data_IF_514150562674
#
_entry.id   IF_514150562674
#
_cell.length_a   1.000
_cell.length_b   1.000
_cell.length_c   1.000
_cell.angle_alpha   90.00
_cell.angle_beta   90.00
_cell.angle_gamma   90.00
#
_symmetry.space_group_name_H-M   'P 1'
#
loop_
_entity.id
_entity.type
_entity.pdbx_description
1 polymer ?
#
# COMPACT_ATOMS: atom_id res chain seq x y z
N UNK A 1 56.62 27.86 23.29
CA UNK A 1 55.10 27.20 24.32
C UNK A 1 54.08 28.09 24.47
N UNK A 2 53.04 28.08 24.12
CA UNK A 2 52.11 27.46 23.37
C UNK A 2 50.91 28.37 22.74
N UNK A 3 51.21 27.69 21.48
CA UNK A 3 49.55 28.23 20.46
C UNK A 3 48.28 27.81 20.76
N UNK A 4 47.62 28.30 21.35
CA UNK A 4 46.02 28.13 21.66
C UNK A 4 44.97 28.82 20.55
N UNK A 5 45.11 28.35 19.30
CA UNK A 5 44.30 28.97 17.95
C UNK A 5 42.71 28.34 18.73
N UNK A 6 41.99 29.10 19.27
CA UNK A 6 40.37 29.00 19.23
C UNK A 6 39.43 28.37 18.06
N UNK A 7 39.32 26.75 18.15
CA UNK A 7 38.84 26.52 17.07
C UNK A 7 37.27 27.31 16.60
N UNK A 8 36.97 27.63 15.54
CA UNK A 8 35.71 27.72 15.10
C UNK A 8 35.10 26.69 15.07
N UNK A 9 34.06 25.84 15.48
CA UNK A 9 32.84 24.91 15.56
C UNK A 9 31.68 25.18 14.23
N UNK A 10 32.11 25.33 13.21
CA UNK A 10 30.82 25.40 12.18
C UNK A 10 29.64 24.63 12.81
N UNK A 11 28.92 25.28 12.98
CA UNK A 11 27.44 24.18 13.23
C UNK A 11 27.11 24.00 11.90
N UNK A 12 27.40 22.94 11.04
CA UNK A 12 26.93 22.19 10.49
C UNK A 12 25.38 22.18 10.28
N UNK A 13 24.31 22.55 10.48
CA UNK A 13 22.93 22.08 10.02
C UNK A 13 22.72 21.03 9.32
N UNK A 14 22.71 19.72 9.60
CA UNK A 14 22.50 18.77 8.81
C UNK A 14 20.67 18.68 8.74
N UNK A 15 20.22 19.52 8.28
CA UNK A 15 18.81 19.75 8.14
C UNK A 15 18.19 17.96 8.01
N UNK A 16 18.25 16.85 8.58
CA UNK A 16 17.24 15.98 8.82
C UNK A 16 15.93 16.39 7.57
N UNK A 17 16.56 16.00 6.50
CA UNK A 17 15.28 15.92 5.78
C UNK A 17 14.12 14.84 5.90
N UNK A 18 13.04 15.40 6.93
CA UNK A 18 12.07 14.75 7.71
C UNK A 18 11.50 13.90 6.38
N UNK A 19 12.05 12.54 6.17
CA UNK A 19 11.51 11.39 5.14
C UNK A 19 10.11 12.04 5.54
N UNK A 20 9.05 11.95 4.58
CA UNK A 20 7.93 12.30 4.54
C UNK A 20 7.33 11.30 4.53
N UNK A 21 7.88 10.27 5.55
CA UNK A 21 7.02 8.73 5.10
C UNK A 21 5.70 8.36 5.86
N UNK A 22 4.55 9.52 5.82
CA UNK A 22 3.21 10.05 6.50
C UNK A 22 2.14 10.03 4.85
N UNK A 23 2.56 10.76 4.16
CA UNK A 23 1.66 11.52 3.44
C UNK A 23 1.41 10.65 2.14
N UNK A 24 0.34 10.31 1.56
CA UNK A 24 -0.54 9.63 0.46
C UNK A 24 0.45 9.99 -0.67
N UNK A 25 0.49 9.86 -1.86
CA UNK A 25 1.57 9.87 -2.90
C UNK A 25 0.59 10.94 -3.87
N UNK A 26 -0.65 10.33 -3.98
CA UNK A 26 -1.72 11.33 -4.35
C UNK A 26 -2.87 12.07 -3.70
N UNK A 27 -3.22 12.70 -4.26
CA UNK A 27 -4.18 13.54 -3.22
C UNK A 27 -5.55 14.28 -4.36
N UNK A 28 -6.19 14.61 -3.69
CA UNK A 28 -7.07 15.91 -4.52
C UNK A 28 -6.65 16.68 -5.52
N UNK A 29 -5.20 17.36 -5.24
CA UNK A 29 -4.43 18.35 -5.95
C UNK A 29 -3.66 17.71 -6.96
N UNK A 30 -3.91 15.80 -7.15
CA UNK A 30 -4.14 15.27 -8.54
C UNK A 30 -5.16 14.55 -9.18
N UNK A 31 -6.44 15.65 -8.60
CA UNK A 31 -7.81 14.91 -9.53
C UNK A 31 -8.24 13.90 -8.80
N UNK A 32 -7.17 13.25 -7.76
CA UNK A 32 -7.64 11.90 -6.75
C UNK A 32 -9.04 11.88 -5.81
N UNK A 33 -9.97 11.68 -5.92
CA UNK A 33 -11.02 11.40 -4.60
C UNK A 33 -10.96 10.23 -4.37
N UNK A 34 -10.56 9.50 -3.35
CA UNK A 34 -10.46 8.45 -2.71
C UNK A 34 -11.79 7.82 -2.61
N UNK A 35 -13.03 8.26 -1.77
CA UNK A 35 -14.08 7.76 -1.47
C UNK A 35 -14.78 7.63 -2.57
N UNK A 36 -15.07 8.30 -3.86
CA UNK A 36 -15.32 7.59 -5.29
C UNK A 36 -15.10 6.70 -5.66
N UNK A 37 -13.65 6.26 -5.81
CA UNK A 37 -12.86 5.74 -6.07
C UNK A 37 -13.31 4.33 -5.20
N UNK A 38 -13.43 4.21 -3.55
CA UNK A 38 -13.78 3.39 -2.97
C UNK A 38 -15.43 2.75 -3.53
N UNK A 39 -16.09 3.76 -3.54
CA UNK A 39 -17.76 3.19 -4.00
C UNK A 39 -17.90 2.50 -5.79
N UNK A 40 -16.95 2.89 -6.33
CA UNK A 40 -16.92 2.03 -7.83
C UNK A 40 -16.11 1.21 -6.96
N UNK A 41 -14.95 0.59 -7.03
CA UNK A 41 -14.46 -0.65 -6.43
C UNK A 41 -15.28 -1.34 -5.56
N UNK A 42 -16.65 -1.38 -4.54
CA UNK A 42 -17.20 -2.07 -3.81
C UNK A 42 -18.34 -2.92 -4.60
N UNK A 43 -17.96 -1.99 -5.81
CA UNK A 43 -19.42 -2.95 -7.07
C UNK A 43 -18.69 -3.99 -7.75
N UNK A 44 -17.53 -4.39 -7.34
CA UNK A 44 -16.64 -5.66 -7.65
C UNK A 44 -16.14 -6.69 -6.83
N UNK A 45 -17.52 -7.65 -6.17
CA UNK A 45 -17.09 -8.20 -5.62
C UNK A 45 -16.27 -9.49 -6.07
N UNK A 46 -15.84 -10.62 -5.09
CA UNK A 46 -15.17 -11.70 -4.78
C UNK A 46 -13.73 -12.27 -4.32
N UNK A 47 -13.66 -13.06 -4.15
CA UNK A 47 -12.34 -13.25 -3.08
C UNK A 47 -12.33 -12.31 -2.15
N UNK A 48 -10.89 -12.25 -1.12
CA UNK A 48 -10.67 -11.96 0.02
C UNK A 48 -9.24 -11.84 -0.08
N UNK A 49 -8.99 -10.79 1.12
CA UNK A 49 -7.77 -10.47 1.32
C UNK A 49 -7.30 -10.87 3.25
N UNK A 50 -6.60 -12.44 3.25
CA UNK A 50 -6.56 -12.79 4.34
C UNK A 50 -5.32 -12.58 5.10
N UNK A 51 -5.42 -12.15 6.30
CA UNK A 51 -4.09 -11.19 7.19
C UNK A 51 -4.47 -12.23 8.46
N UNK A 52 -3.18 -12.99 8.76
CA UNK A 52 -2.54 -13.40 9.60
C UNK A 52 -1.51 -13.00 10.39
N UNK A 53 -1.28 -13.02 11.94
CA UNK A 53 -0.26 -12.19 12.47
C UNK A 53 0.07 -13.86 13.24
N UNK A 54 1.46 -13.89 12.90
CA UNK A 54 2.24 -14.79 13.92
C UNK A 54 2.65 -14.27 15.41
N UNK A 55 3.03 -15.24 15.94
CA UNK A 55 3.74 -15.07 17.24
C UNK A 55 4.92 -14.39 17.11
N UNK A 56 5.83 -14.98 16.34
CA UNK A 56 7.46 -14.81 16.00
C UNK A 56 7.74 -13.25 15.49
N UNK A 57 6.29 -12.58 15.13
CA UNK A 57 6.08 -11.24 14.40
C UNK A 57 6.75 -11.22 13.09
N UNK A 58 5.85 -12.22 12.42
CA UNK A 58 5.71 -12.52 11.25
C UNK A 58 4.04 -12.36 10.53
N UNK A 59 3.85 -11.30 9.16
CA UNK A 59 2.25 -11.58 8.95
C UNK A 59 2.42 -12.78 7.84
N UNK A 60 1.32 -12.88 7.44
CA UNK A 60 1.15 -13.90 6.27
C UNK A 60 -0.06 -13.58 5.56
N UNK A 61 0.06 -12.28 4.36
CA UNK A 61 -1.38 -11.90 3.78
C UNK A 61 -1.44 -12.72 2.60
N UNK A 62 -2.78 -13.59 2.36
CA UNK A 62 -3.38 -14.48 1.57
C UNK A 62 -4.04 -13.44 0.64
N UNK A 63 -3.69 -13.72 -0.81
CA UNK A 63 -4.62 -13.63 -2.30
C UNK A 63 -5.39 -14.64 -2.12
N UNK A 64 -6.72 -14.53 -1.98
CA UNK A 64 -7.62 -15.22 -1.93
C UNK A 64 -8.89 -15.33 -2.94
N UNK A 65 -8.87 -15.52 -3.93
CA UNK A 65 -9.87 -15.68 -5.07
C UNK A 65 -9.27 -16.92 -6.05
N UNK A 66 -9.12 -18.11 -5.81
CA UNK A 66 -8.58 -19.00 -6.59
C UNK A 66 -9.40 -19.75 -7.53
N UNK A 67 -10.73 -19.53 -7.34
CA UNK A 67 -11.56 -19.49 -8.76
C UNK A 67 -10.84 -18.59 -9.95
N UNK A 68 -10.47 -17.64 -9.72
CA UNK A 68 -9.99 -16.12 -10.52
C UNK A 68 -8.73 -16.31 -10.57
N UNK A 69 -7.63 -17.49 -10.21
CA UNK A 69 -6.66 -17.74 -9.97
C UNK A 69 -5.81 -16.49 -9.15
N UNK A 70 -6.30 -16.26 -8.37
CA UNK A 70 -6.34 -14.89 -6.99
C UNK A 70 -6.30 -13.54 -8.12
N UNK A 71 -7.08 -13.17 -8.95
CA UNK A 71 -6.94 -11.91 -9.87
C UNK A 71 -8.21 -10.88 -8.77
N UNK A 72 -7.37 -10.24 -8.10
CA UNK A 72 -7.77 -8.58 -7.90
C UNK A 72 -9.23 -8.58 -8.31
N UNK A 73 -9.85 -8.65 -7.19
CA UNK A 73 -11.53 -7.95 -7.31
C UNK A 73 -11.39 -6.67 -6.97
N UNK A 74 -12.89 -5.55 -6.96
CA UNK A 74 -12.40 -4.19 -6.13
C UNK A 74 -12.46 -4.41 -4.88
N UNK A 75 -13.47 -5.44 -4.29
CA UNK A 75 -13.95 -5.41 -2.90
C UNK A 75 -11.91 -6.58 -2.20
N UNK A 76 -11.59 -6.81 -2.82
CA UNK A 76 -10.02 -7.36 -2.94
C UNK A 76 -8.91 -6.18 -2.79
N UNK A 77 -9.16 -5.02 -3.54
CA UNK A 77 -8.46 -3.67 -3.63
C UNK A 77 -8.36 -3.01 -2.00
N UNK A 78 -9.95 -2.97 -1.67
CA UNK A 78 -10.20 -2.18 -0.61
C UNK A 78 -9.52 -2.73 0.72
N UNK A 79 -9.78 -4.29 0.49
CA UNK A 79 -9.51 -4.96 1.53
C UNK A 79 -8.01 -5.15 2.00
N UNK A 80 -7.14 -4.89 0.77
CA UNK A 80 -5.71 -4.81 0.59
C UNK A 80 -5.31 -3.27 1.82
N UNK A 81 -6.03 -2.14 1.35
CA UNK A 81 -6.42 -0.93 2.02
C UNK A 81 -6.60 -0.93 3.39
N UNK A 82 -7.29 -1.75 3.80
CA UNK A 82 -7.74 -1.99 5.30
C UNK A 82 -6.72 -2.33 6.02
N UNK A 83 -5.86 -3.69 4.95
CA UNK A 83 -5.18 -4.48 5.53
C UNK A 83 -3.28 -3.92 6.01
N UNK A 84 -3.28 -3.14 4.60
CA UNK A 84 -2.01 -2.26 5.14
C UNK A 84 -2.17 -1.09 6.16
N UNK A 85 -3.22 -0.38 6.49
CA UNK A 85 -3.86 0.63 7.62
C UNK A 85 -3.51 -0.52 8.91
N UNK A 86 -3.94 -1.65 8.98
CA UNK A 86 -4.03 -2.70 10.14
C UNK A 86 -2.55 -3.21 10.09
N UNK A 87 -1.39 -2.95 9.07
CA UNK A 87 -0.02 -3.70 9.44
C UNK A 87 0.44 -2.12 9.62
N UNK A 88 0.32 -1.29 9.41
CA UNK A 88 1.58 0.24 9.90
C UNK A 88 1.09 0.58 11.31
N UNK A 89 -0.35 -0.15 11.82
CA UNK A 89 0.01 0.05 13.09
C UNK A 89 -0.05 -1.26 13.79
N UNK A 90 1.17 -2.47 13.35
CA UNK A 90 1.09 -3.29 14.33
C UNK A 90 2.59 -3.18 14.55
N UNK A 91 2.86 -2.57 15.72
CA UNK A 91 4.19 -2.58 16.33
C UNK A 91 4.99 -3.89 16.32
N UNK A 92 4.43 -5.30 16.68
CA UNK A 92 5.23 -6.26 16.95
C UNK A 92 5.81 -6.89 15.39
N UNK A 93 4.99 -6.05 15.03
CA UNK A 93 5.17 -6.62 13.18
C UNK A 93 7.12 -6.39 12.72
N UNK A 94 7.82 -7.70 12.35
CA UNK A 94 9.04 -7.75 11.86
C UNK A 94 9.19 -8.33 10.56
N UNK A 95 8.25 -8.39 9.68
CA UNK A 95 7.90 -8.94 8.55
C UNK A 95 6.66 -9.33 8.06
N UNK A 96 6.65 -9.19 6.54
CA UNK A 96 4.89 -9.65 5.57
C UNK A 96 5.57 -10.83 4.58
N UNK A 97 4.52 -11.80 4.89
CA UNK A 97 5.07 -12.94 3.75
C UNK A 97 3.50 -12.57 3.02
N UNK A 98 3.54 -12.46 1.27
CA UNK A 98 2.48 -12.30 0.64
C UNK A 98 2.59 -13.81 -0.21
N UNK A 99 1.19 -13.96 0.01
CA UNK A 99 1.12 -15.22 -0.85
C UNK A 99 -0.47 -15.86 -1.61
N UNK A 100 -0.23 -16.21 -2.88
CA UNK A 100 -1.65 -16.49 -3.17
C UNK A 100 -2.30 -18.08 -2.61
N UNK A 101 -3.18 -18.03 -2.34
CA UNK A 101 -4.40 -19.24 -1.83
C UNK A 101 -3.91 -19.86 -3.38
N UNK A 102 -3.69 -21.67 -2.95
CA UNK A 102 -3.65 -22.45 -3.34
C UNK A 102 -2.49 -22.77 -4.28
N UNK A 103 -2.90 -22.66 -5.96
CA UNK A 103 -1.67 -22.65 -6.72
C UNK A 103 -1.54 -21.73 -7.63
N UNK A 104 -1.57 -20.54 -7.09
CA UNK A 104 -1.34 -19.65 -7.69
C UNK A 104 -0.78 -18.26 -6.66
N UNK A 105 -0.22 -17.35 -7.30
CA UNK A 105 0.20 -16.40 -6.61
C UNK A 105 -0.73 -15.16 -6.88
N UNK A 106 -0.83 -14.86 -8.54
CA UNK A 106 -2.29 -13.50 -8.70
C UNK A 106 -2.42 -13.73 -10.16
N UNK A 107 -3.18 -13.74 -10.93
CA UNK A 107 -3.20 -12.96 -12.18
C UNK A 107 -2.87 -12.00 -12.69
N UNK A 108 -3.00 -11.26 -11.57
CA UNK A 108 -3.56 -9.41 -11.95
C UNK A 108 -4.74 -8.69 -11.52
N UNK A 109 -5.02 -8.34 -12.02
CA UNK A 109 -6.58 -7.39 -11.99
C UNK A 109 -7.94 -8.24 -12.44
N UNK A 110 -8.70 -7.89 -12.03
CA UNK A 110 -10.05 -9.38 -12.22
C UNK A 110 -10.68 -8.17 -13.67
N UNK A 111 -10.85 -9.00 -14.90
CA UNK A 111 -10.83 -8.39 -15.70
C UNK A 111 -12.46 -7.86 -16.19
N UNK A 112 -13.50 -8.46 -15.21
CA UNK A 112 -14.87 -8.03 -15.33
C UNK A 112 -14.72 -7.03 -14.40
N UNK A 113 -14.19 -6.62 -13.29
CA UNK A 113 -13.75 -5.02 -12.83
C UNK A 113 -12.96 -4.48 -13.89
N UNK A 114 -12.01 -4.75 -14.54
CA UNK A 114 -11.30 -3.28 -15.52
C UNK A 114 -12.49 -3.25 -16.46
N UNK A 115 -12.70 -4.10 -16.97
CA UNK A 115 -14.15 -3.81 -17.89
C UNK A 115 -15.11 -2.58 -17.58
N UNK A 116 -15.74 -2.49 -16.45
CA UNK A 116 -16.29 -1.45 -15.87
C UNK A 116 -15.83 -0.45 -15.83
N UNK A 117 -14.51 -0.76 -15.78
CA UNK A 117 -13.87 0.83 -15.42
C UNK A 117 -12.78 1.19 -16.81
N UNK A 118 -14.10 1.48 -17.57
CA UNK A 118 -13.66 1.72 -18.84
C UNK A 118 -12.82 3.25 -19.64
N UNK A 119 -13.10 3.98 -18.90
CA UNK A 119 -12.92 5.53 -19.35
C UNK A 119 -11.06 5.19 -18.78
N UNK A 120 -10.31 6.47 -19.25
CA UNK A 120 -8.89 6.85 -18.93
C UNK A 120 -8.83 7.10 -17.88
N UNK A 121 -9.93 8.06 -17.27
CA UNK A 121 -9.91 8.41 -15.97
C UNK A 121 -10.36 7.60 -14.44
N UNK A 122 -10.92 6.61 -14.97
CA UNK A 122 -11.22 5.16 -14.29
C UNK A 122 -9.81 4.53 -13.88
N UNK A 123 -9.51 4.25 -15.03
CA UNK A 123 -8.03 3.76 -14.57
C UNK A 123 -6.64 3.96 -14.46
N UNK A 124 -6.91 5.56 -14.56
CA UNK A 124 -6.40 6.87 -13.60
C UNK A 124 -6.35 6.53 -12.03
N UNK A 125 -7.76 6.61 -12.22
CA UNK A 125 -8.22 7.18 -10.20
C UNK A 125 -7.72 5.29 -9.86
N UNK A 126 -7.94 4.26 -10.51
CA UNK A 126 -7.54 2.74 -9.51
C UNK A 126 -6.21 2.99 -9.61
N UNK A 127 -5.27 3.44 -10.25
CA UNK A 127 -3.96 2.98 -10.30
C UNK A 127 -3.16 4.09 -8.95
N UNK A 128 -3.82 5.65 -8.73
CA UNK A 128 -3.73 6.48 -7.55
C UNK A 128 -4.11 5.37 -6.92
N UNK A 129 -4.88 5.45 -6.16
CA UNK A 129 -5.67 4.41 -5.11
C UNK A 129 -4.55 3.25 -5.11
N UNK A 130 -4.17 2.19 -6.06
CA UNK A 130 -3.27 1.31 -5.62
C UNK A 130 -2.21 2.13 -5.26
N UNK A 131 -1.29 2.65 -6.14
CA UNK A 131 0.03 3.10 -5.71
C UNK A 131 0.31 3.75 -4.11
N UNK A 132 -1.11 4.77 -3.71
CA UNK A 132 -1.08 4.64 -2.69
C UNK A 132 -1.39 4.08 -1.40
N UNK A 133 -2.24 3.10 -1.69
CA UNK A 133 -1.79 1.60 -0.80
C UNK A 133 -0.92 1.01 -0.90
N UNK A 134 0.00 1.08 -2.05
CA UNK A 134 1.20 -0.11 -2.08
C UNK A 134 2.11 0.57 -1.64
N UNK A 135 2.84 1.85 -1.71
CA UNK A 135 3.95 2.70 -1.67
C UNK A 135 3.66 2.60 0.09
N UNK A 136 3.05 2.29 1.07
CA UNK A 136 2.73 2.52 2.26
C UNK A 136 3.70 0.81 3.15
N UNK A 137 3.97 0.01 2.20
CA UNK A 137 4.84 -0.98 2.43
C UNK A 137 6.35 -0.54 2.89
N UNK A 138 6.57 0.47 2.24
CA UNK A 138 7.82 0.65 2.13
C UNK A 138 7.96 1.80 3.33
N UNK A 139 7.33 2.22 4.19
CA UNK A 139 7.23 3.29 5.06
C UNK A 139 7.57 2.28 6.69
#
# INVERSE_FOLDING_TARGET
>A
MAKSLLKTASLSGRTKLLHQTGLSLYSTSHGFYEEEVKKTLQQFPGGSIDLQKEDNGIGILTLNNPSKMNAFSGVMMLQLLEKVIELENWTEGKGLIVRGAKNTFSSGSDLNAVKSLGTPEDGMAVCMFMQNTLTRFMR
#
